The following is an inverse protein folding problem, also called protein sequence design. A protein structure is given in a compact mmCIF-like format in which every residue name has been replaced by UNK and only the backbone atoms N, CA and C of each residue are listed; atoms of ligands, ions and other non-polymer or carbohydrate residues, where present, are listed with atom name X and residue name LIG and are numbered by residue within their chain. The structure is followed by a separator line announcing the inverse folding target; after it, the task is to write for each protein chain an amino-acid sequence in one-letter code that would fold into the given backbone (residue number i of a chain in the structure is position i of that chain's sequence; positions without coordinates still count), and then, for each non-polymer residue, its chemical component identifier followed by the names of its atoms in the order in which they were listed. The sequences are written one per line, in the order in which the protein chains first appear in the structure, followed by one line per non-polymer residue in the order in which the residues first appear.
data_IF_035515674200
#
_entry.id   IF_035515674200
#
_cell.length_a   1.000
_cell.length_b   1.000
_cell.length_c   1.000
_cell.angle_alpha   90.00
_cell.angle_beta   90.00
_cell.angle_gamma   90.00
#
_symmetry.space_group_name_H-M   'P 1'
#
loop_
_entity.id
_entity.type
_entity.pdbx_description
1 polymer ?
#
# COMPACT_ATOMS: atom_id res chain seq x y z
N UNK A 1 -5.13 -14.63 15.31
CA UNK A 1 -4.44 -15.01 16.86
C UNK A 1 -5.42 -15.06 17.60
N UNK A 2 -4.85 -15.81 18.60
CA UNK A 2 -5.85 -16.19 19.55
C UNK A 2 -5.12 -14.91 21.06
N UNK A 3 -5.96 -14.29 21.92
CA UNK A 3 -5.11 -12.99 22.80
C UNK A 3 -6.05 -14.06 24.54
N UNK A 4 -5.54 -14.02 25.02
CA UNK A 4 -6.14 -14.76 26.61
C UNK A 4 -6.38 -13.52 26.64
N UNK A 5 -8.21 -13.70 27.32
CA UNK A 5 -8.64 -12.69 28.12
C UNK A 5 -8.77 -13.08 29.62
N UNK A 6 -8.81 -12.46 30.09
CA UNK A 6 -8.44 -12.64 31.77
C UNK A 6 -10.09 -11.83 32.41
N UNK A 7 -11.40 -12.32 32.61
CA UNK A 7 -12.27 -12.23 32.71
C UNK A 7 -12.92 -13.16 33.97
N UNK A 8 -13.34 -12.24 35.26
CA UNK A 8 -14.20 -12.75 36.19
C UNK A 8 -15.56 -11.91 35.92
N UNK A 9 -16.31 -13.20 36.35
CA UNK A 9 -18.18 -12.41 36.40
C UNK A 9 -18.76 -13.64 37.79
N UNK A 10 -19.19 -13.10 38.54
CA UNK A 10 -20.31 -13.59 39.22
C UNK A 10 -21.51 -14.76 38.44
N UNK A 11 -22.01 -14.75 37.38
CA UNK A 11 -22.34 -15.38 36.75
C UNK A 11 -21.80 -15.54 35.54
N UNK A 12 -22.10 -16.72 34.56
CA UNK A 12 -21.65 -17.11 33.61
C UNK A 12 -22.54 -15.56 32.23
N UNK A 13 -21.29 -15.11 31.91
CA UNK A 13 -21.81 -13.58 30.92
C UNK A 13 -21.13 -13.56 29.93
N UNK A 14 -21.82 -12.97 28.64
CA UNK A 14 -20.74 -12.92 27.65
C UNK A 14 -20.82 -11.38 27.00
N UNK A 15 -19.15 -11.36 27.39
CA UNK A 15 -18.69 -9.94 26.75
C UNK A 15 -18.84 -9.61 25.68
N UNK A 16 -18.79 -8.70 25.28
CA UNK A 16 -18.48 -7.83 23.75
C UNK A 16 -17.20 -7.22 23.69
N UNK A 17 -15.79 -7.78 22.80
CA UNK A 17 -14.44 -7.10 22.74
C UNK A 17 -14.58 -6.30 21.21
N UNK A 18 -14.68 -5.21 21.14
CA UNK A 18 -14.50 -4.49 19.63
C UNK A 18 -12.92 -3.96 19.49
N UNK A 19 -11.98 -4.38 18.91
CA UNK A 19 -10.97 -3.75 18.36
C UNK A 19 -11.15 -3.09 16.81
N UNK A 20 -10.65 -2.30 16.58
CA UNK A 20 -10.80 -1.98 15.51
C UNK A 20 -12.16 -1.86 14.64
N UNK A 21 -12.08 -2.67 13.68
CA UNK A 21 -13.61 -3.23 12.74
C UNK A 21 -14.12 -4.18 12.84
N UNK A 22 -13.44 -4.86 14.08
CA UNK A 22 -13.52 -6.22 14.45
C UNK A 22 -14.59 -6.32 15.87
N UNK A 23 -15.51 -7.01 16.08
CA UNK A 23 -16.09 -7.47 16.87
C UNK A 23 -16.52 -9.08 17.34
N UNK A 24 -15.99 -9.37 18.29
CA UNK A 24 -15.75 -10.90 18.89
C UNK A 24 -16.29 -10.63 20.31
N UNK A 25 -16.56 -12.24 20.76
CA UNK A 25 -17.26 -12.03 21.73
C UNK A 25 -16.76 -13.23 22.74
N UNK A 26 -16.42 -13.13 24.00
CA UNK A 26 -15.99 -13.86 24.64
C UNK A 26 -16.96 -14.50 26.00
N UNK A 27 -17.01 -15.85 26.51
CA UNK A 27 -17.81 -15.90 27.35
C UNK A 27 -16.83 -16.16 29.05
N UNK A 28 -17.42 -15.88 29.90
CA UNK A 28 -16.82 -15.40 31.02
C UNK A 28 -17.94 -15.89 32.37
N UNK A 29 -17.32 -16.57 33.12
CA UNK A 29 -18.00 -17.44 34.29
C UNK A 29 -16.46 -17.28 35.57
N UNK A 30 -17.04 -17.51 36.30
CA UNK A 30 -16.69 -17.62 38.21
C UNK A 30 -15.89 -18.89 38.34
N UNK A 31 -15.93 -19.92 37.96
CA UNK A 31 -15.40 -21.14 37.68
C UNK A 31 -13.56 -20.76 36.69
N UNK A 32 -14.02 -20.33 36.01
CA UNK A 32 -12.52 -20.26 34.66
C UNK A 32 -12.57 -18.67 34.16
N UNK A 33 -11.81 -17.75 34.87
CA UNK A 33 -11.26 -16.81 34.50
C UNK A 33 -10.83 -16.36 33.53
N UNK A 34 -10.10 -16.99 32.49
CA UNK A 34 -9.25 -17.38 31.57
C UNK A 34 -10.07 -17.91 30.32
N UNK A 35 -10.56 -17.02 29.47
CA UNK A 35 -10.68 -16.96 28.28
C UNK A 35 -10.21 -16.98 27.14
N UNK A 36 -10.11 -17.47 25.81
CA UNK A 36 -9.70 -17.06 24.61
C UNK A 36 -10.22 -16.27 23.45
N UNK A 37 -9.88 -15.18 22.92
CA UNK A 37 -10.71 -14.51 22.08
C UNK A 37 -9.93 -14.53 21.15
N UNK A 38 -10.90 -14.74 19.73
CA UNK A 38 -10.56 -14.53 18.32
C UNK A 38 -10.02 -13.51 17.68
N UNK A 39 -9.07 -12.93 17.61
CA UNK A 39 -8.62 -11.86 16.68
C UNK A 39 -8.15 -11.26 15.64
N UNK A 40 -8.86 -10.80 14.68
CA UNK A 40 -8.07 -10.93 13.41
C UNK A 40 -7.04 -9.63 13.02
N UNK A 41 -5.79 -10.06 12.26
CA UNK A 41 -4.89 -8.78 11.69
C UNK A 41 -4.58 -8.73 10.48
N UNK A 42 -4.67 -8.40 10.12
CA UNK A 42 -4.05 -7.71 8.98
C UNK A 42 -2.39 -7.82 8.54
N UNK A 43 -1.85 -7.49 9.57
CA UNK A 43 -0.91 -6.84 9.51
C UNK A 43 0.21 -7.72 10.38
N UNK A 44 1.63 -8.15 10.19
CA UNK A 44 2.38 -9.02 11.61
C UNK A 44 2.81 -7.89 12.57
N UNK A 45 2.89 -6.44 12.79
CA UNK A 45 3.10 -6.29 13.72
C UNK A 45 1.67 -5.19 14.00
N UNK A 46 1.34 -5.49 15.51
CA UNK A 46 -0.25 -5.45 15.85
C UNK A 46 -0.02 -4.52 17.34
N UNK A 47 -0.37 -3.21 17.00
CA UNK A 47 -0.42 -2.57 18.06
C UNK A 47 -2.40 -1.93 18.09
N UNK A 48 -3.44 -2.39 18.49
CA UNK A 48 -4.73 -2.29 18.29
C UNK A 48 -5.51 -2.35 19.64
N UNK A 49 -5.90 -0.86 19.38
CA UNK A 49 -7.28 -0.35 20.95
C UNK A 49 -8.25 -0.98 20.90
N UNK A 50 -8.44 -1.56 22.00
CA UNK A 50 -9.70 -2.45 22.23
C UNK A 50 -10.61 -2.01 23.27
N UNK A 51 -11.67 -2.37 22.81
CA UNK A 51 -12.97 -2.06 24.22
C UNK A 51 -13.83 -2.96 24.68
N UNK A 52 -13.68 -2.98 25.38
CA UNK A 52 -14.65 -4.35 26.17
C UNK A 52 -15.86 -4.12 26.56
N UNK A 53 -16.60 -4.50 26.52
CA UNK A 53 -18.69 -3.83 26.60
C UNK A 53 -19.09 -4.66 27.57
N UNK A 54 -19.11 -4.34 29.05
CA UNK A 54 -19.71 -4.99 29.80
C UNK A 54 -20.58 -4.51 30.23
N UNK A 55 -21.20 -4.20 31.77
CA UNK A 55 -21.74 -3.09 33.18
C UNK A 55 -21.01 -1.67 32.50
N UNK A 56 -19.75 -2.07 32.00
CA UNK A 56 -18.74 -0.76 31.94
C UNK A 56 -17.65 -1.14 31.03
N UNK A 57 -18.08 0.16 29.65
CA UNK A 57 -16.52 0.32 28.91
C UNK A 57 -14.96 -0.26 29.41
N UNK A 58 -14.62 -1.05 29.53
CA UNK A 58 -12.96 -1.20 29.76
C UNK A 58 -12.10 -0.95 28.35
N UNK A 59 -11.01 -0.15 28.43
CA UNK A 59 -10.07 0.25 26.88
C UNK A 59 -9.05 -0.46 27.70
N UNK A 60 -8.43 -1.60 26.47
CA UNK A 60 -7.00 -1.80 26.68
C UNK A 60 -6.33 -2.13 25.47
N UNK A 61 -5.43 -2.38 25.14
CA UNK A 61 -4.45 -2.42 24.16
C UNK A 61 -3.38 -3.70 23.63
N UNK A 62 -3.63 -4.31 22.49
CA UNK A 62 -2.83 -5.18 21.99
C UNK A 62 -1.86 -5.19 21.55
N UNK A 63 -0.95 -5.25 21.65
CA UNK A 63 0.86 -5.30 21.11
C UNK A 63 1.09 -6.88 20.85
N UNK A 64 1.23 -7.06 19.85
CA UNK A 64 1.58 -8.45 19.32
C UNK A 64 2.56 -8.67 18.13
N UNK A 65 3.16 -9.50 17.81
CA UNK A 65 4.23 -9.72 16.59
C UNK A 65 3.39 -11.08 15.97
N UNK A 66 2.89 -11.25 14.81
CA UNK A 66 2.39 -12.45 14.37
C UNK A 66 3.56 -12.86 13.51
N UNK A 67 3.32 -14.26 13.63
CA UNK A 67 4.62 -14.86 12.11
C UNK A 67 3.75 -15.63 11.34
N UNK A 68 3.58 -15.29 10.29
CA UNK A 68 3.24 -15.29 8.85
C UNK A 68 3.17 -17.43 8.93
N UNK A 69 2.32 -18.21 8.62
CA UNK A 69 2.30 -19.31 8.80
C UNK A 69 1.79 -19.69 6.98
N UNK A 70 2.96 -20.39 6.42
CA UNK A 70 2.84 -20.49 4.35
C UNK A 70 1.54 -21.63 4.55
N UNK A 71 0.56 -21.53 4.52
CA UNK A 71 -0.79 -22.37 3.65
C UNK A 71 -0.63 -23.48 3.31
N UNK A 72 0.89 -23.79 2.89
CA UNK A 72 1.18 -25.10 2.93
C UNK A 72 1.52 -26.00 3.16
N UNK A 73 1.96 -26.00 4.78
CA UNK A 73 2.07 -26.93 5.51
C UNK A 73 0.67 -27.61 6.43
N UNK A 74 0.77 -28.91 5.16
CA UNK A 74 -0.75 -29.79 6.12
C UNK A 74 -0.46 -30.14 7.39
N UNK A 75 0.54 -30.16 7.64
CA UNK A 75 0.54 -30.98 9.38
C UNK A 75 1.03 -29.73 10.49
N UNK A 76 0.66 -28.18 10.67
CA UNK A 76 0.66 -28.13 12.11
C UNK A 76 -0.59 -27.90 12.84
N UNK A 77 -1.21 -29.12 13.34
CA UNK A 77 -2.20 -29.09 14.18
C UNK A 77 -1.61 -29.00 15.98
N UNK A 78 -0.11 -28.76 15.73
CA UNK A 78 0.15 -28.23 17.37
C UNK A 78 0.87 -26.39 17.54
N UNK A 79 -0.12 -25.69 17.38
CA UNK A 79 0.10 -24.32 17.85
C UNK A 79 0.40 -24.88 19.50
N UNK A 80 1.88 -24.86 20.17
CA UNK A 80 2.28 -25.00 21.32
C UNK A 80 1.65 -23.38 21.87
N UNK A 81 1.05 -23.96 23.55
CA UNK A 81 0.88 -22.77 23.91
C UNK A 81 2.11 -21.91 24.48
N UNK A 82 2.38 -21.11 23.70
CA UNK A 82 4.03 -20.23 23.97
C UNK A 82 3.47 -19.66 25.35
N UNK A 83 4.50 -20.53 26.61
CA UNK A 83 4.59 -19.97 27.85
C UNK A 83 5.81 -19.25 27.88
N UNK A 84 6.50 -18.56 27.91
CA UNK A 84 7.83 -18.46 28.48
C UNK A 84 8.81 -18.89 27.89
N UNK A 85 9.72 -17.87 26.95
CA UNK A 85 10.90 -18.71 26.32
C UNK A 85 11.62 -16.27 26.26
N UNK A 86 12.18 -15.84 27.78
CA UNK A 86 13.58 -15.03 27.69
C UNK A 86 14.41 -16.28 26.92
N UNK A 87 15.44 -15.87 26.37
CA UNK A 87 16.75 -16.32 25.92
C UNK A 87 17.29 -16.36 24.60
N UNK A 88 18.41 -16.54 23.97
CA UNK A 88 19.20 -16.63 22.50
C UNK A 88 18.38 -15.91 21.51
N UNK A 89 18.73 -14.79 20.90
CA UNK A 89 18.02 -14.76 19.32
C UNK A 89 19.65 -14.94 18.29
N UNK A 90 20.32 -15.24 18.35
CA UNK A 90 21.89 -15.20 17.77
C UNK A 90 22.47 -16.38 17.08
N UNK A 91 21.85 -17.82 17.61
CA UNK A 91 22.43 -18.90 17.64
C UNK A 91 22.03 -19.99 16.51
N UNK A 92 20.69 -19.73 15.93
CA UNK A 92 19.98 -21.11 15.35
C UNK A 92 19.95 -20.16 13.72
N UNK A 93 20.45 -20.41 12.86
CA UNK A 93 20.74 -20.54 11.08
C UNK A 93 19.94 -19.62 10.71
N UNK A 94 20.18 -18.80 10.41
CA UNK A 94 19.70 -17.89 8.92
C UNK A 94 18.43 -18.74 7.94
N UNK A 95 17.96 -19.42 8.68
CA UNK A 95 16.71 -19.68 7.90
C UNK A 95 15.61 -18.59 7.60
N UNK A 96 16.06 -17.78 6.52
CA UNK A 96 15.45 -16.85 5.88
C UNK A 96 14.76 -17.59 5.20
N UNK A 97 13.82 -18.08 5.06
CA UNK A 97 12.59 -18.63 4.31
C UNK A 97 12.04 -17.42 3.74
N UNK A 98 12.35 -16.50 3.04
CA UNK A 98 11.80 -15.90 1.94
C UNK A 98 10.36 -15.53 1.72
N UNK A 99 9.60 -14.96 2.11
CA UNK A 99 8.23 -14.64 1.53
C UNK A 99 8.17 -14.91 0.60
N UNK A 100 7.42 -16.24 -0.03
CA UNK A 100 6.72 -16.05 -1.36
C UNK A 100 6.76 -15.07 -1.92
N UNK A 101 7.50 -13.73 -2.67
CA UNK A 101 7.74 -12.82 -3.33
C UNK A 101 6.57 -12.60 -4.65
N UNK A 102 6.04 -13.56 -5.00
CA UNK A 102 5.16 -13.89 -6.37
C UNK A 102 4.42 -12.93 -6.09
N UNK A 103 3.51 -12.36 -5.83
CA UNK A 103 2.61 -11.06 -5.68
C UNK A 103 3.27 -10.27 -5.45
N UNK A 104 4.18 -9.52 -5.06
CA UNK A 104 4.85 -8.65 -4.98
C UNK A 104 5.99 -8.21 -6.32
N UNK A 105 6.67 -9.50 -6.84
CA UNK A 105 7.09 -9.37 -8.09
C UNK A 105 6.11 -9.23 -9.42
N UNK A 106 4.80 -9.61 -8.99
CA UNK A 106 3.88 -9.38 -10.24
C UNK A 106 3.57 -7.99 -10.35
N UNK A 107 3.09 -7.42 -8.83
CA UNK A 107 3.15 -5.65 -9.00
C UNK A 107 4.37 -5.11 -8.95
N UNK A 108 5.01 -5.26 -8.73
CA UNK A 108 6.46 -4.61 -9.44
C UNK A 108 6.54 -4.55 -10.68
N UNK A 109 6.40 -5.88 -11.32
CA UNK A 109 6.32 -5.97 -12.84
C UNK A 109 5.41 -5.03 -13.50
N UNK A 110 4.32 -5.14 -12.85
CA UNK A 110 3.09 -4.40 -13.53
C UNK A 110 3.44 -2.72 -13.16
N UNK A 111 4.21 -2.09 -12.39
CA UNK A 111 4.39 -1.57 -12.06
C UNK A 111 5.48 -0.19 -13.38
N UNK A 112 6.32 -0.98 -13.20
CA UNK A 112 8.09 -0.87 -13.96
C UNK A 112 7.41 -0.63 -15.37
N UNK A 113 6.42 -1.10 -15.98
CA UNK A 113 6.45 -1.34 -17.37
C UNK A 113 5.41 -0.20 -17.72
N UNK A 114 5.02 0.40 -16.90
CA UNK A 114 4.20 2.04 -17.20
C UNK A 114 5.07 2.62 -16.69
N UNK A 115 6.00 2.79 -15.69
CA UNK A 115 7.32 4.01 -15.42
C UNK A 115 7.89 4.01 -16.72
N UNK A 116 8.36 3.17 -17.32
CA UNK A 116 9.42 3.34 -18.52
C UNK A 116 8.52 3.36 -19.56
N UNK A 117 7.38 3.06 -19.58
CA UNK A 117 6.21 4.05 -21.18
C UNK A 117 6.16 5.14 -20.81
N UNK A 118 6.09 5.78 -19.20
CA UNK A 118 5.68 7.50 -18.91
C UNK A 118 7.20 8.03 -19.24
N UNK A 119 8.22 7.08 -19.18
CA UNK A 119 9.56 8.46 -18.98
C UNK A 119 9.90 8.19 -20.91
N UNK A 120 9.55 7.18 -21.43
CA UNK A 120 9.97 6.95 -22.91
C UNK A 120 9.26 8.40 -23.51
N UNK A 121 7.69 8.32 -23.50
CA UNK A 121 6.32 9.74 -23.74
C UNK A 121 6.96 10.79 -23.72
N UNK A 122 7.51 10.81 -22.39
CA UNK A 122 8.08 12.44 -22.05
C UNK A 122 9.73 12.46 -22.95
N UNK A 123 10.39 11.82 -22.77
CA UNK A 123 11.32 11.83 -23.73
C UNK A 123 11.03 12.36 -25.28
N UNK A 124 10.01 11.66 -26.13
CA UNK A 124 9.80 11.80 -27.22
C UNK A 124 9.07 13.16 -27.41
N UNK A 125 7.93 13.20 -26.38
CA UNK A 125 7.37 14.51 -26.32
C UNK A 125 8.57 15.60 -26.58
N UNK A 126 9.90 15.78 -25.79
CA UNK A 126 10.70 16.77 -25.44
C UNK A 126 11.61 16.42 -26.84
N UNK A 127 11.99 15.72 -27.77
CA UNK A 127 12.23 15.55 -28.98
C UNK A 127 11.21 16.12 -29.53
N UNK A 128 10.35 15.97 -29.96
CA UNK A 128 9.36 16.71 -30.85
C UNK A 128 9.52 18.14 -31.13
N UNK A 129 9.02 18.47 -29.53
CA UNK A 129 8.98 20.18 -29.15
C UNK A 129 10.80 20.32 -29.81
N UNK A 130 11.82 20.40 -29.22
CA UNK A 130 13.26 20.51 -29.52
C UNK A 130 13.52 20.94 -31.15
N UNK A 131 12.75 20.09 -32.29
CA UNK A 131 13.46 19.89 -33.35
C UNK A 131 11.98 20.36 -34.23
N UNK A 132 10.73 20.08 -34.06
CA UNK A 132 9.62 20.71 -34.64
C UNK A 132 9.59 22.35 -34.43
N UNK A 133 9.54 22.52 -33.36
CA UNK A 133 9.17 24.08 -32.98
C UNK A 133 10.74 25.13 -33.74
N UNK A 134 11.48 25.00 -33.55
CA UNK A 134 12.12 25.71 -34.46
C UNK A 134 12.35 25.84 -35.81
N UNK A 135 11.82 24.71 -36.59
CA UNK A 135 11.89 24.80 -37.82
C UNK A 135 10.09 25.09 -38.06
N UNK A 136 9.53 25.42 -37.55
CA UNK A 136 7.86 25.89 -37.47
C UNK A 136 8.72 27.34 -37.69
N UNK A 137 9.07 27.81 -36.31
CA UNK A 137 9.30 29.17 -36.50
C UNK A 137 10.14 29.90 -37.56
N UNK A 138 11.02 28.87 -38.14
CA UNK A 138 12.06 29.70 -39.22
C UNK A 138 10.89 29.52 -40.00
N UNK A 139 10.04 28.71 -40.70
CA UNK A 139 9.17 28.60 -41.78
C UNK A 139 8.09 30.15 -41.98
N UNK A 140 8.14 30.16 -40.76
CA UNK A 140 6.50 31.65 -40.35
C UNK A 140 7.36 32.14 -40.78
N UNK A 141 8.51 32.66 -39.99
CA UNK A 141 9.75 34.25 -40.30
C UNK A 141 9.75 34.42 -42.23
N UNK A 142 9.88 32.83 -42.65
CA UNK A 142 9.99 33.07 -43.94
C UNK A 142 9.24 33.49 -44.84
N UNK A 143 7.79 32.96 -44.47
CA UNK A 143 6.71 33.26 -44.93
C UNK A 143 6.42 34.43 -45.01
N UNK A 144 6.01 35.25 -43.91
CA UNK A 144 6.17 36.75 -43.07
C UNK A 144 6.87 37.65 -44.37
N UNK A 145 8.33 37.21 -44.43
CA UNK A 145 9.14 37.85 -45.13
C UNK A 145 8.95 38.32 -46.67
N UNK A 146 8.40 36.76 -46.97
CA UNK A 146 8.00 36.73 -48.75
C UNK A 146 6.87 37.37 -48.54
N UNK A 147 5.80 37.55 -47.65
CA UNK A 147 4.64 38.37 -47.85
C UNK A 147 4.72 39.63 -47.89
N UNK A 148 5.30 40.16 -46.85
CA UNK A 148 6.33 41.91 -46.78
C UNK A 148 6.92 42.35 -47.53
N UNK A 149 7.48 41.19 -48.38
CA UNK A 149 8.25 41.74 -49.58
C UNK A 149 7.57 41.85 -50.69
N UNK A 150 6.62 40.94 -51.33
CA UNK A 150 5.39 41.10 -52.00
C UNK A 150 4.49 42.18 -52.09
N UNK A 151 4.20 42.88 -50.64
CA UNK A 151 3.36 43.69 -50.80
C UNK A 151 4.43 45.16 -51.02
N UNK A 152 5.91 45.22 -50.65
CA UNK A 152 6.52 45.83 -50.56
C UNK A 152 6.48 46.50 -52.61
N UNK A 153 6.65 45.29 -53.19
CA UNK A 153 6.96 45.41 -54.52
C UNK A 153 5.32 45.74 -55.11
N UNK A 154 4.50 45.28 -54.88
CA UNK A 154 3.35 45.97 -55.26
C UNK A 154 3.04 47.39 -55.08
N UNK A 155 3.06 48.10 -54.01
CA UNK A 155 3.48 49.18 -53.32
C UNK A 155 4.09 50.64 -54.33
N UNK A 156 5.64 49.99 -54.77
CA UNK A 156 6.67 50.95 -54.90
C UNK A 156 6.45 50.45 -56.84
N UNK A 157 5.82 49.52 -57.44
CA UNK A 157 5.69 49.40 -58.85
C UNK A 157 3.96 50.11 -58.78
N UNK A 158 3.52 51.16 -59.01
CA UNK A 158 2.24 51.32 -59.55
C UNK A 158 2.54 51.19 -60.85
N UNK A 159 1.51 50.89 -61.52
CA UNK A 159 2.24 50.32 -63.21
C UNK A 159 1.70 51.88 -63.60
N UNK A 160 2.53 52.63 -64.38
CA UNK A 160 2.72 53.98 -64.95
C UNK A 160 1.74 53.80 -66.42
N UNK A 161 0.51 53.63 -66.20
CA UNK A 161 0.30 53.50 -67.60
C UNK A 161 1.14 54.45 -68.49
N UNK A 162 1.59 54.25 -69.96
CA UNK A 162 2.06 54.39 -70.62
C UNK A 162 0.44 54.54 -71.85
#
# INVERSE_FOLDING_TARGET
MSVQVNCKAEKKMTIAIRCDYQLTTVMCDSSNPKTNAIIYAERPDVNMKCTAYCLEETIFWINATLKYLPSHVENLQQAKTIKNVKENWISNGLDLEFPHLGPLLEKMWYHWEITIGSIIGRIFIAIILINLIPKLLALIIHLINHIAKQISDNIISPNLPF
#
